data_IF_904176839525
#
_entry.id   IF_904176839525
#
_cell.length_a   1.000
_cell.length_b   1.000
_cell.length_c   1.000
_cell.angle_alpha   90.00
_cell.angle_beta   90.00
_cell.angle_gamma   90.00
#
_symmetry.space_group_name_H-M   'P 1'
#
loop_
_entity.id
_entity.type
_entity.pdbx_description
1 polymer ?
#
# COMPACT_ATOMS: atom_id res chain seq x y z
N UNK A 1 -20.55 60.09 -25.58
CA UNK A 1 -20.39 59.55 -24.48
C UNK A 1 -21.59 59.00 -24.02
N UNK A 2 -22.53 58.43 -24.99
CA UNK A 2 -23.15 57.72 -24.41
C UNK A 2 -22.46 55.67 -24.84
N UNK A 3 -21.57 55.82 -25.49
CA UNK A 3 -21.26 54.29 -26.24
C UNK A 3 -20.27 53.76 -24.85
N UNK A 4 -19.56 54.45 -24.07
CA UNK A 4 -19.02 54.03 -22.96
C UNK A 4 -19.45 53.19 -21.54
N UNK A 5 -20.79 53.99 -21.73
CA UNK A 5 -21.96 53.77 -20.38
C UNK A 5 -21.97 52.44 -20.58
N UNK A 6 -22.37 52.53 -22.09
CA UNK A 6 -23.11 50.45 -22.35
C UNK A 6 -22.05 49.36 -22.46
N UNK A 7 -20.91 49.52 -22.77
CA UNK A 7 -19.70 48.40 -22.68
C UNK A 7 -19.60 48.27 -20.88
N UNK A 8 -19.41 49.40 -20.32
CA UNK A 8 -19.18 49.38 -18.70
C UNK A 8 -20.39 48.32 -18.21
N UNK A 9 -21.72 48.60 -18.58
CA UNK A 9 -23.14 48.12 -17.45
C UNK A 9 -22.91 46.46 -18.00
N UNK A 10 -22.47 46.70 -20.00
CA UNK A 10 -22.09 44.95 -20.10
C UNK A 10 -21.30 44.03 -19.26
N UNK A 11 -20.58 44.67 -19.35
CA UNK A 11 -18.77 43.70 -18.64
C UNK A 11 -19.37 43.56 -17.04
N UNK A 12 -20.58 44.77 -16.51
CA UNK A 12 -21.15 44.06 -14.86
C UNK A 12 -21.97 43.15 -14.94
N UNK A 13 -22.67 43.13 -16.38
CA UNK A 13 -23.48 41.89 -16.57
C UNK A 13 -22.54 40.88 -16.36
N UNK A 14 -21.88 40.57 -17.20
CA UNK A 14 -20.95 39.63 -17.57
C UNK A 14 -20.17 38.61 -16.33
N UNK A 15 -19.59 40.00 -15.53
CA UNK A 15 -18.85 39.76 -14.26
C UNK A 15 -20.31 38.78 -13.18
N UNK A 16 -21.38 39.82 -12.89
CA UNK A 16 -22.45 38.99 -12.38
C UNK A 16 -22.79 38.00 -12.82
N UNK A 17 -23.01 37.30 -14.14
CA UNK A 17 -23.70 36.26 -14.57
C UNK A 17 -22.42 34.91 -14.29
N UNK A 18 -21.07 35.62 -14.24
CA UNK A 18 -19.70 34.49 -13.72
C UNK A 18 -20.12 34.10 -12.27
N UNK A 19 -20.05 34.92 -11.61
CA UNK A 19 -20.26 35.11 -9.86
C UNK A 19 -21.29 34.23 -9.94
N UNK A 20 -22.74 34.23 -10.55
CA UNK A 20 -23.85 33.46 -10.19
C UNK A 20 -23.56 31.99 -10.73
N UNK A 21 -22.62 31.44 -11.84
CA UNK A 21 -22.71 30.42 -12.11
C UNK A 21 -21.22 29.76 -11.08
N UNK A 22 -20.56 30.35 -11.00
CA UNK A 22 -19.20 29.71 -9.65
C UNK A 22 -20.26 29.64 -8.61
N UNK A 23 -20.52 30.14 -7.80
CA UNK A 23 -21.71 30.26 -6.66
C UNK A 23 -23.02 29.14 -6.48
N UNK A 24 -23.57 28.71 -7.91
CA UNK A 24 -24.30 27.77 -8.55
C UNK A 24 -23.51 26.34 -8.56
N UNK A 25 -22.10 26.30 -9.20
CA UNK A 25 -21.38 25.53 -9.45
C UNK A 25 -20.67 24.86 -7.92
N UNK A 26 -20.38 25.86 -6.74
CA UNK A 26 -19.93 25.62 -5.80
C UNK A 26 -21.37 24.89 -4.81
N UNK A 27 -22.53 25.32 -4.94
CA UNK A 27 -23.53 24.73 -4.41
C UNK A 27 -23.77 23.61 -4.78
N UNK A 28 -23.87 23.31 -6.33
CA UNK A 28 -23.54 21.68 -6.67
C UNK A 28 -22.64 20.78 -5.96
N UNK A 29 -21.63 20.82 -6.25
CA UNK A 29 -20.28 20.68 -5.56
C UNK A 29 -20.90 20.07 -3.84
N UNK A 30 -21.51 21.09 -3.04
CA UNK A 30 -21.90 21.30 -1.61
C UNK A 30 -23.00 20.07 -1.59
N UNK A 31 -24.40 20.08 -2.13
CA UNK A 31 -25.43 19.13 -2.53
C UNK A 31 -24.94 17.53 -2.84
N UNK A 32 -23.88 17.55 -3.77
CA UNK A 32 -23.54 16.06 -4.23
C UNK A 32 -22.45 15.22 -2.96
N UNK A 33 -21.65 16.65 -1.93
CA UNK A 33 -21.59 15.80 -0.61
C UNK A 33 -22.76 15.36 0.09
N UNK A 34 -23.90 15.74 0.66
CA UNK A 34 -24.86 15.98 1.15
C UNK A 34 -25.73 14.57 0.94
N UNK A 35 -25.67 13.96 -0.39
CA UNK A 35 -26.55 13.01 -0.89
C UNK A 35 -25.40 11.21 -1.37
N UNK A 36 -24.23 11.41 -1.09
CA UNK A 36 -23.38 10.45 -0.77
C UNK A 36 -23.54 9.68 0.75
N UNK A 37 -23.97 8.78 0.94
CA UNK A 37 -24.53 7.71 1.84
C UNK A 37 -22.59 7.53 2.35
N UNK A 38 -21.99 7.88 3.61
CA UNK A 38 -20.65 7.42 3.87
C UNK A 38 -20.25 6.49 3.45
N UNK A 39 -19.38 6.15 2.61
CA UNK A 39 -18.31 5.25 2.08
C UNK A 39 -18.00 4.51 3.32
N UNK A 40 -18.59 4.04 4.19
CA UNK A 40 -18.11 2.56 5.44
C UNK A 40 -17.25 1.86 4.65
N UNK A 41 -16.63 2.21 5.55
CA UNK A 41 -15.26 0.95 5.35
C UNK A 41 -15.95 -0.18 6.49
N UNK A 42 -16.08 -1.53 5.82
CA UNK A 42 -17.07 -2.60 6.16
C UNK A 42 -16.58 -3.67 5.69
N UNK A 43 -17.10 -5.18 6.11
CA UNK A 43 -16.69 -6.23 5.65
C UNK A 43 -18.00 -6.95 4.65
N UNK A 44 -17.51 -7.05 3.94
CA UNK A 44 -18.31 -7.39 2.23
C UNK A 44 -18.70 -9.18 2.23
N UNK A 45 -18.29 -10.23 3.57
CA UNK A 45 -18.68 -11.52 3.31
C UNK A 45 -17.96 -12.43 2.45
N UNK A 46 -16.74 -11.45 2.41
CA UNK A 46 -15.78 -12.41 1.00
C UNK A 46 -14.80 -13.31 1.94
N UNK A 47 -14.10 -13.96 1.76
CA UNK A 47 -13.23 -14.70 2.45
C UNK A 47 -11.90 -14.08 2.50
N UNK A 48 -11.41 -13.82 4.03
CA UNK A 48 -10.10 -13.91 4.31
C UNK A 48 -8.63 -14.62 3.93
N UNK A 49 -7.61 -14.33 3.84
CA UNK A 49 -6.56 -15.53 4.12
C UNK A 49 -6.56 -16.04 5.26
N UNK A 50 -6.16 -17.28 5.79
CA UNK A 50 -6.53 -18.08 7.10
C UNK A 50 -5.27 -19.34 6.83
N UNK A 51 -5.34 -19.75 7.58
CA UNK A 51 -4.40 -20.86 8.13
C UNK A 51 -2.72 -20.77 7.39
N UNK A 52 -2.12 -21.54 7.53
CA UNK A 52 -0.68 -21.22 6.65
C UNK A 52 -0.35 -21.41 5.37
N UNK A 53 0.15 -19.92 4.87
CA UNK A 53 0.51 -19.23 4.07
C UNK A 53 1.87 -18.88 3.71
N UNK A 54 2.36 -19.34 2.56
CA UNK A 54 3.64 -19.06 2.53
C UNK A 54 3.71 -17.95 1.57
N UNK A 55 4.71 -17.09 2.03
CA UNK A 55 5.03 -15.67 1.39
C UNK A 55 6.44 -16.32 0.02
N UNK A 56 6.11 -16.51 -0.99
CA UNK A 56 7.39 -16.61 -2.43
C UNK A 56 7.74 -15.36 -3.21
N UNK A 57 9.45 -14.86 -2.83
CA UNK A 57 9.45 -13.78 -2.97
C UNK A 57 9.61 -13.88 -5.01
N UNK A 58 9.28 -13.26 -6.22
CA UNK A 58 9.94 -13.32 -7.30
C UNK A 58 11.02 -11.88 -7.86
N UNK A 59 11.89 -11.94 -7.87
CA UNK A 59 12.81 -11.04 -7.84
C UNK A 59 13.02 -10.77 -9.82
N UNK A 60 12.58 -9.69 -9.77
CA UNK A 60 12.67 -9.71 -11.33
C UNK A 60 13.80 -8.41 -11.95
N UNK A 61 15.06 -8.84 -12.20
CA UNK A 61 15.71 -7.28 -12.77
C UNK A 61 16.70 -7.95 -11.53
N UNK A 62 17.95 -6.56 -11.86
CA UNK A 62 18.86 -6.97 -10.71
C UNK A 62 18.52 -6.15 -9.29
N UNK A 63 18.34 -7.38 -8.62
CA UNK A 63 18.88 -6.81 -7.11
C UNK A 63 20.21 -7.00 -6.72
N UNK A 64 21.08 -5.85 -5.61
CA UNK A 64 21.57 -6.23 -4.48
C UNK A 64 21.69 -7.37 -3.82
N UNK A 65 22.20 -8.10 -3.26
CA UNK A 65 22.17 -9.32 -2.07
C UNK A 65 21.59 -8.66 -1.15
N UNK A 66 22.33 -7.25 -0.36
CA UNK A 66 21.60 -6.21 0.32
C UNK A 66 20.14 -5.86 0.04
N UNK A 67 20.00 -5.64 -0.53
CA UNK A 67 18.90 -5.25 -1.31
C UNK A 67 17.58 -6.34 -0.84
N UNK A 68 18.20 -7.66 -1.30
CA UNK A 68 17.56 -8.88 -1.30
C UNK A 68 17.03 -9.36 0.37
N UNK A 69 17.96 -8.96 0.68
CA UNK A 69 17.78 -8.81 2.27
C UNK A 69 17.34 -8.55 3.11
N UNK A 70 16.91 -6.74 2.17
CA UNK A 70 16.22 -6.22 3.36
C UNK A 70 14.68 -6.34 3.06
N UNK A 71 13.78 -6.84 1.52
CA UNK A 71 12.72 -7.26 1.62
C UNK A 71 12.38 -8.91 2.36
N UNK A 72 13.54 -9.68 2.50
CA UNK A 72 13.40 -11.43 3.06
C UNK A 72 13.73 -11.20 4.74
N UNK A 73 13.91 -10.22 5.14
CA UNK A 73 13.99 -9.70 6.48
C UNK A 73 12.70 -9.05 7.24
N UNK A 74 12.49 -8.39 6.22
CA UNK A 74 11.10 -7.76 6.38
C UNK A 74 9.86 -8.94 6.67
N UNK A 75 9.72 -9.85 5.68
CA UNK A 75 8.80 -11.16 5.57
C UNK A 75 8.64 -11.83 6.69
N UNK A 76 10.15 -12.05 7.45
CA UNK A 76 10.28 -12.74 8.23
C UNK A 76 9.73 -12.67 9.76
N UNK A 77 10.28 -11.21 9.46
CA UNK A 77 9.54 -10.05 10.77
C UNK A 77 8.03 -10.02 11.11
N UNK A 78 7.23 -10.55 10.06
CA UNK A 78 6.18 -10.74 9.93
C UNK A 78 5.50 -11.55 11.18
N UNK A 79 6.36 -12.95 11.80
CA UNK A 79 6.21 -13.86 12.80
C UNK A 79 7.13 -14.32 13.91
N UNK A 80 7.89 -12.99 14.00
CA UNK A 80 9.07 -13.50 15.06
C UNK A 80 8.51 -13.35 16.51
N UNK A 81 9.19 -14.40 16.97
CA UNK A 81 7.99 -15.11 18.34
C UNK A 81 9.33 -14.23 19.36
N UNK A 82 10.23 -13.52 19.27
CA UNK A 82 11.14 -12.64 19.84
C UNK A 82 10.07 -11.96 21.10
N UNK A 83 9.91 -11.89 22.21
CA UNK A 83 8.57 -10.69 23.10
C UNK A 83 9.33 -9.56 22.85
N UNK A 84 8.24 -8.65 22.21
CA UNK A 84 8.62 -7.26 22.45
C UNK A 84 9.37 -7.07 23.88
N UNK A 85 9.98 -6.32 24.30
CA UNK A 85 10.00 -5.36 25.24
C UNK A 85 9.11 -4.65 25.51
N UNK A 86 8.70 -4.02 26.43
CA UNK A 86 7.65 -3.68 26.65
C UNK A 86 7.71 -1.75 26.08
N UNK A 87 8.42 -1.80 25.91
CA UNK A 87 8.98 -0.30 24.74
C UNK A 87 9.39 -0.45 23.59
N UNK A 88 9.63 -1.83 22.62
CA UNK A 88 9.78 -1.48 21.66
C UNK A 88 8.76 -1.94 20.40
N UNK A 89 8.31 -1.39 19.50
CA UNK A 89 7.48 -1.25 18.09
C UNK A 89 7.98 -2.48 17.38
N UNK A 90 7.19 -3.59 16.69
CA UNK A 90 7.70 -4.53 15.82
C UNK A 90 6.82 -4.74 14.72
N UNK A 91 7.45 -5.35 13.75
CA UNK A 91 6.55 -5.67 12.65
C UNK A 91 5.78 -6.61 13.10
N UNK A 92 5.96 -8.01 13.70
CA UNK A 92 5.21 -8.85 14.21
C UNK A 92 3.86 -7.94 15.16
N UNK A 93 4.13 -7.12 15.53
CA UNK A 93 2.98 -6.41 16.55
C UNK A 93 2.19 -5.47 15.34
N UNK A 94 2.85 -5.00 14.61
CA UNK A 94 2.41 -4.72 13.66
C UNK A 94 1.31 -5.31 12.81
N UNK A 95 1.96 -6.22 11.96
CA UNK A 95 0.99 -7.61 11.56
C UNK A 95 0.45 -8.41 12.87
N UNK A 96 0.40 -8.06 14.02
CA UNK A 96 -0.47 -8.60 14.48
C UNK A 96 -1.93 -7.83 15.01
N UNK A 97 -1.91 -6.50 14.03
CA UNK A 97 -3.09 -5.52 14.07
C UNK A 97 -4.27 -6.10 12.98
N UNK A 98 -3.83 -7.38 12.30
CA UNK A 98 -4.84 -7.41 11.17
C UNK A 98 -5.46 -8.87 11.93
N UNK A 99 -5.42 -9.28 13.04
CA UNK A 99 -5.91 -10.46 13.80
C UNK A 99 -7.75 -9.46 14.70
N UNK A 100 -7.57 -8.44 14.23
CA UNK A 100 -9.00 -7.42 14.39
C UNK A 100 -9.97 -8.06 13.55
N UNK A 101 -9.46 -8.12 12.27
CA UNK A 101 -10.36 -7.99 10.70
C UNK A 101 -11.21 -9.58 10.87
N UNK A 102 -10.19 -10.41 11.37
CA UNK A 102 -10.42 -11.67 11.89
C UNK A 102 -11.40 -12.17 12.67
N UNK A 103 -11.47 -11.36 14.22
CA UNK A 103 -12.11 -11.60 14.84
C UNK A 103 -13.78 -11.00 14.69
N UNK A 104 -13.44 -9.56 13.72
CA UNK A 104 -15.08 -9.10 13.31
C UNK A 104 -15.70 -9.60 12.25
N UNK A 105 -15.08 -11.01 11.69
CA UNK A 105 -15.48 -11.31 10.31
C UNK A 105 -16.63 -12.29 10.44
N UNK A 106 -17.12 -12.76 11.49
CA UNK A 106 -18.07 -13.28 12.19
C UNK A 106 -18.07 -14.85 11.88
N UNK A 107 -16.76 -15.14 11.64
CA UNK A 107 -16.29 -16.64 11.23
C UNK A 107 -16.30 -17.33 12.23
N UNK A 108 -17.06 -18.40 12.38
CA UNK A 108 -17.23 -19.37 13.91
C UNK A 108 -16.02 -19.90 14.25
N UNK A 109 -15.06 -19.96 13.58
CA UNK A 109 -13.52 -20.33 14.16
C UNK A 109 -12.52 -19.14 13.34
N UNK A 110 -11.98 -18.63 13.93
CA UNK A 110 -10.87 -17.20 13.25
C UNK A 110 -9.78 -18.52 12.93
N UNK A 111 -9.61 -18.93 12.21
CA UNK A 111 -8.05 -19.50 11.76
C UNK A 111 -7.37 -18.76 11.17
N UNK A 112 -6.43 -18.08 12.85
CA UNK A 112 -5.07 -17.22 13.00
C UNK A 112 -4.36 -17.45 11.37
N UNK A 113 -3.85 -16.42 10.63
CA UNK A 113 -3.27 -16.12 9.47
C UNK A 113 -1.68 -16.77 10.18
N UNK A 114 -1.49 -17.57 9.46
CA UNK A 114 0.25 -18.00 9.81
C UNK A 114 1.10 -17.38 8.14
N UNK A 115 1.88 -16.57 8.68
CA UNK A 115 3.01 -15.89 7.04
C UNK A 115 4.36 -17.04 7.41
N UNK A 116 5.63 -17.27 6.08
CA UNK A 116 6.41 -17.70 6.53
C UNK A 116 6.78 -17.42 5.48
N UNK A 117 8.59 -17.10 5.41
CA UNK A 117 8.79 -16.94 4.28
C UNK A 117 8.96 -18.45 3.47
N UNK A 118 8.98 -18.41 2.07
CA UNK A 118 8.67 -19.64 1.16
C UNK A 118 9.90 -19.30 0.14
N UNK A 119 9.71 -20.10 -0.72
CA UNK A 119 10.46 -19.93 -2.02
C UNK A 119 11.12 -18.51 -2.50
N UNK A 120 12.55 -18.36 -3.20
CA UNK A 120 13.00 -17.37 -3.42
C UNK A 120 13.06 -17.33 -5.32
N UNK A 121 12.52 -17.29 -5.74
CA UNK A 121 12.92 -17.17 -7.16
C UNK A 121 13.97 -15.57 -8.16
N UNK A 122 14.72 -15.40 -8.36
CA UNK A 122 15.76 -14.75 -9.12
C UNK A 122 15.69 -14.95 -10.56
N UNK A 123 15.24 -13.79 -11.65
CA UNK A 123 15.41 -13.60 -12.47
C UNK A 123 15.69 -12.30 -13.15
N UNK A 124 17.28 -12.32 -13.24
CA UNK A 124 18.00 -11.22 -13.58
C UNK A 124 18.01 -11.37 -15.14
N UNK A 125 17.72 -12.32 -15.76
CA UNK A 125 17.92 -11.93 -17.25
C UNK A 125 16.83 -11.25 -18.20
N UNK A 126 15.77 -10.82 -17.34
CA UNK A 126 14.55 -10.17 -17.94
C UNK A 126 13.62 -10.92 -18.70
N UNK A 127 13.64 -11.94 -18.25
CA UNK A 127 13.24 -12.59 -19.48
C UNK A 127 11.70 -12.69 -20.71
N UNK A 128 11.07 -11.37 -19.99
CA UNK A 128 9.91 -10.54 -20.27
C UNK A 128 10.27 -9.48 -20.58
N UNK A 129 11.67 -8.93 -20.94
CA UNK A 129 11.72 -7.24 -21.40
C UNK A 129 12.19 -6.65 -20.24
N UNK A 130 12.62 -5.52 -20.16
CA UNK A 130 12.01 -4.42 -18.83
C UNK A 130 11.09 -3.54 -19.33
N UNK A 131 9.67 -3.94 -19.98
CA UNK A 131 8.56 -3.18 -19.86
C UNK A 131 7.45 -4.80 -20.25
N UNK A 132 7.02 -4.09 -18.55
CA UNK A 132 6.03 -5.47 -18.27
C UNK A 132 4.55 -4.78 -18.26
N UNK A 133 3.82 -5.67 -18.92
CA UNK A 133 1.94 -5.46 -18.30
C UNK A 133 1.63 -6.20 -17.47
N UNK A 134 0.47 -5.93 -16.94
CA UNK A 134 -0.10 -6.62 -15.54
C UNK A 134 -0.45 -7.91 -15.59
N UNK A 135 -0.53 -8.17 -17.06
CA UNK A 135 -0.52 -9.94 -17.43
C UNK A 135 0.67 -10.60 -17.51
N UNK A 136 1.79 -9.83 -17.93
CA UNK A 136 2.93 -10.43 -17.30
C UNK A 136 3.19 -10.27 -15.77
N UNK A 137 2.88 -9.58 -15.12
CA UNK A 137 2.91 -10.11 -13.83
C UNK A 137 2.24 -11.15 -12.69
N UNK A 138 1.04 -11.27 -13.45
CA UNK A 138 0.50 -12.41 -13.41
C UNK A 138 1.67 -13.46 -13.81
N UNK A 139 1.78 -13.60 -14.90
CA UNK A 139 2.57 -14.72 -15.45
C UNK A 139 4.30 -14.98 -14.26
N UNK A 140 4.57 -13.92 -14.10
CA UNK A 140 5.54 -13.96 -13.34
C UNK A 140 5.66 -14.42 -11.57
N UNK A 141 4.21 -13.69 -11.23
CA UNK A 141 3.75 -14.57 -9.84
C UNK A 141 2.74 -16.16 -10.13
N UNK A 142 2.67 -16.57 -10.93
CA UNK A 142 2.14 -18.21 -11.61
C UNK A 142 3.63 -18.72 -11.53
N UNK A 143 4.76 -18.22 -10.97
CA UNK A 143 6.43 -19.03 -11.21
C UNK A 143 6.56 -19.79 -9.33
N UNK A 144 5.34 -19.22 -9.00
CA UNK A 144 5.93 -19.32 -7.03
C UNK A 144 4.84 -20.26 -6.94
N UNK A 145 4.59 -20.00 -5.31
CA UNK A 145 3.65 -21.42 -5.27
C UNK A 145 2.22 -21.08 -5.19
N UNK A 146 1.35 -22.83 -5.79
CA UNK A 146 0.44 -22.51 -6.36
C UNK A 146 -1.12 -22.86 -5.42
N UNK A 147 -0.77 -22.95 -4.38
CA UNK A 147 -1.64 -23.09 -3.27
C UNK A 147 -1.25 -23.08 -1.91
N UNK A 148 -2.32 -22.30 -1.47
CA UNK A 148 -1.73 -21.78 -0.06
C UNK A 148 -0.47 -20.58 -0.10
N UNK A 149 -0.71 -19.80 -1.11
CA UNK A 149 0.80 -19.32 -1.32
C UNK A 149 -0.12 -17.92 -1.40
N UNK A 150 1.21 -16.44 -1.34
CA UNK A 150 1.40 -15.54 -1.71
C UNK A 150 2.24 -15.41 -2.68
N UNK A 151 2.30 -15.17 -3.93
CA UNK A 151 3.30 -15.12 -4.76
C UNK A 151 3.40 -13.37 -5.04
N UNK A 152 4.60 -13.16 -4.58
CA UNK A 152 5.12 -11.62 -4.50
C UNK A 152 6.09 -11.04 -5.82
N UNK A 153 5.77 -10.43 -6.74
CA UNK A 153 6.69 -9.92 -7.74
C UNK A 153 7.45 -8.51 -7.07
N UNK A 154 8.53 -8.56 -7.42
CA UNK A 154 9.45 -7.21 -6.97
C UNK A 154 10.28 -6.76 -8.15
N UNK A 155 9.86 -5.78 -9.17
CA UNK A 155 11.23 -5.55 -10.28
C UNK A 155 11.81 -4.79 -10.04
N UNK A 156 13.22 -4.52 -10.34
CA UNK A 156 14.23 -3.24 -10.25
C UNK A 156 14.15 -2.30 -10.50
N UNK A 157 14.30 -1.46 -10.37
CA UNK A 157 14.40 0.21 -10.31
C UNK A 157 13.87 0.39 -12.33
N UNK A 158 15.27 -0.32 -13.29
CA UNK A 158 15.27 -0.51 -14.37
C UNK A 158 14.08 -1.28 -15.30
N UNK A 159 13.27 -1.33 -14.61
CA UNK A 159 12.11 -2.18 -15.13
C UNK A 159 10.71 -0.94 -15.39
N UNK A 160 9.91 -0.76 -16.07
CA UNK A 160 8.92 -0.36 -16.43
C UNK A 160 7.49 -1.33 -16.26
N UNK A 161 6.57 -0.78 -15.22
CA UNK A 161 5.30 -1.77 -15.37
C UNK A 161 4.14 -1.15 -15.52
N UNK A 162 3.17 -1.01 -16.08
CA UNK A 162 1.96 -0.89 -17.07
C UNK A 162 1.07 -0.09 -15.77
N UNK A 163 0.88 0.89 -15.32
CA UNK A 163 0.56 1.62 -14.36
C UNK A 163 1.43 2.13 -13.43
N UNK A 164 2.70 1.94 -13.03
CA UNK A 164 3.56 2.53 -12.35
C UNK A 164 3.89 3.53 -12.07
N UNK A 165 4.21 4.39 -10.74
CA UNK A 165 4.51 5.94 -10.84
C UNK A 165 3.35 6.66 -11.87
N UNK A 166 1.93 6.43 -11.94
CA UNK A 166 1.24 6.59 -12.73
C UNK A 166 0.24 6.84 -11.31
N UNK A 167 -0.25 5.42 -11.07
CA UNK A 167 -1.78 5.74 -10.41
C UNK A 167 -1.69 4.56 -9.18
N UNK A 168 -0.62 3.93 -9.10
CA UNK A 168 0.19 2.88 -8.32
C UNK A 168 1.50 2.69 -8.25
N UNK A 169 1.73 1.87 -7.28
CA UNK A 169 2.83 1.56 -6.72
C UNK A 169 3.15 0.01 -6.71
N UNK A 170 2.22 -0.43 -6.87
CA UNK A 170 2.46 -1.65 -6.64
C UNK A 170 0.96 -2.37 -6.71
N UNK A 171 0.10 -3.77 -6.44
CA UNK A 171 -0.95 -4.27 -7.11
C UNK A 171 -0.96 -5.73 -6.35
N UNK A 172 -2.36 -5.51 -5.27
CA UNK A 172 -2.12 -7.34 -5.30
C UNK A 172 -3.39 -7.60 -6.31
N UNK A 173 -3.81 -8.93 -5.92
CA UNK A 173 -5.04 -9.92 -6.39
C UNK A 173 -4.78 -11.38 -6.26
N UNK A 174 -5.67 -11.87 -7.19
CA UNK A 174 -5.30 -13.10 -7.24
C UNK A 174 -5.22 -14.18 -8.80
N UNK A 175 -5.16 -15.20 -8.82
CA UNK A 175 -4.98 -16.13 -9.76
C UNK A 175 -5.13 -17.47 -9.68
N UNK A 176 -5.65 -18.24 -10.59
CA UNK A 176 -6.42 -19.34 -10.85
C UNK A 176 -4.56 -20.36 -11.37
N UNK A 177 -4.44 -21.33 -10.12
CA UNK A 177 -3.03 -22.02 -10.12
C UNK A 177 -3.65 -23.21 -11.25
N UNK A 178 -2.47 -23.62 -11.65
CA UNK A 178 -2.68 -24.61 -12.51
C UNK A 178 -2.82 -26.30 -11.95
N UNK A 179 -3.73 -26.90 -12.49
CA UNK A 179 -5.06 -27.90 -12.13
C UNK A 179 -3.31 -28.98 -12.01
N UNK A 180 -4.14 -29.54 -10.45
CA UNK A 180 -2.91 -30.57 -10.19
C UNK A 180 -3.77 -31.20 -9.31
N UNK A 181 -3.80 -32.73 -10.03
CA UNK A 181 -4.58 -34.04 -9.74
C UNK A 181 -6.12 -33.54 -10.21
N UNK A 182 -6.59 -32.79 -11.01
CA UNK A 182 -8.07 -32.01 -11.39
C UNK A 182 -8.04 -31.15 -10.47
N UNK A 183 -7.92 -30.47 -9.74
CA UNK A 183 -8.06 -29.74 -8.71
C UNK A 183 -7.40 -27.72 -8.66
N UNK A 184 -7.83 -27.37 -9.07
CA UNK A 184 -7.28 -25.78 -9.42
C UNK A 184 -7.63 -25.17 -8.59
N UNK A 185 -6.18 -24.65 -7.46
CA UNK A 185 -6.35 -23.68 -6.26
C UNK A 185 -6.09 -22.34 -6.97
N UNK A 186 -6.86 -21.64 -5.75
CA UNK A 186 -6.29 -20.09 -6.25
C UNK A 186 -5.25 -19.81 -5.60
N UNK A 187 -4.21 -18.71 -5.77
CA UNK A 187 -2.69 -18.29 -5.70
C UNK A 187 -3.27 -16.93 -5.22
N UNK A 188 -3.05 -16.51 -4.08
CA UNK A 188 -3.27 -14.46 -4.36
C UNK A 188 -1.40 -13.97 -4.81
N UNK A 189 -1.49 -13.10 -5.58
CA UNK A 189 -0.27 -12.49 -5.45
C UNK A 189 -0.28 -10.76 -5.00
N UNK A 190 1.07 -10.40 -5.33
CA UNK A 190 1.49 -9.21 -4.99
C UNK A 190 2.67 -9.03 -5.92
N UNK A 191 2.24 -7.50 -6.77
CA UNK A 191 3.46 -6.80 -7.07
C UNK A 191 4.15 -5.23 -6.98
N UNK A 192 5.13 -5.33 -6.20
CA UNK A 192 5.65 -3.93 -6.34
C UNK A 192 6.95 -3.39 -6.84
N UNK A 193 6.87 -2.20 -7.61
CA UNK A 193 7.77 -1.59 -8.20
C UNK A 193 9.19 -0.39 -7.30
N UNK A 194 10.36 -0.88 -7.54
CA UNK A 194 11.39 0.10 -7.31
C UNK A 194 11.62 0.88 -8.08
N UNK A 195 11.08 1.67 -6.86
CA UNK A 195 10.57 3.26 -7.57
C UNK A 195 12.19 4.31 -7.99
N UNK A 196 13.17 4.44 -7.33
CA UNK A 196 14.50 4.87 -7.26
C UNK A 196 14.68 5.62 -8.33
N UNK A 197 14.24 4.92 -9.58
CA UNK A 197 14.84 5.91 -10.72
C UNK A 197 13.76 6.39 -11.53
N UNK A 198 12.29 5.97 -11.44
CA UNK A 198 11.04 6.46 -12.07
C UNK A 198 10.44 7.54 -11.61
N UNK A 199 9.83 7.19 -10.03
CA UNK A 199 8.88 8.16 -9.49
C UNK A 199 9.16 7.84 -7.74
N UNK A 200 10.58 8.46 -7.33
CA UNK A 200 10.84 8.24 -5.84
C UNK A 200 10.08 9.38 -4.93
N UNK A 201 9.40 10.24 -5.20
CA UNK A 201 8.68 11.08 -4.69
C UNK A 201 7.55 10.88 -4.54
N UNK A 202 6.94 9.59 -5.35
CA UNK A 202 5.39 9.21 -4.57
C UNK A 202 5.63 7.88 -4.42
N UNK A 203 6.28 6.52 -4.90
CA UNK A 203 6.43 5.43 -4.15
C UNK A 203 6.90 5.25 -3.25
N UNK A 204 8.44 6.02 -2.72
CA UNK A 204 8.99 5.98 -1.66
C UNK A 204 9.02 6.79 -0.84
N UNK A 205 7.88 8.14 -0.67
CA UNK A 205 7.26 9.12 0.58
C UNK A 205 7.24 8.31 1.52
N UNK A 206 7.51 8.22 2.30
CA UNK A 206 8.22 9.53 3.38
C UNK A 206 10.09 10.04 2.61
N UNK A 207 10.48 9.01 1.81
CA UNK A 207 12.02 8.59 2.29
C UNK A 207 12.78 9.76 0.63
N UNK A 208 11.89 10.48 -0.16
CA UNK A 208 11.84 11.73 -1.38
C UNK A 208 10.93 12.40 -1.34
N UNK A 209 11.74 13.84 -1.82
CA UNK A 209 10.66 14.75 -1.87
C UNK A 209 9.44 14.63 -2.77
N UNK A 210 8.29 14.77 -2.38
CA UNK A 210 7.06 14.61 -3.04
C UNK A 210 6.76 15.61 -4.67
N UNK A 211 6.25 14.88 -5.59
CA UNK A 211 5.80 15.10 -6.54
C UNK A 211 5.21 16.71 -6.23
N UNK A 212 4.12 16.35 -5.37
CA UNK A 212 3.22 17.43 -5.11
C UNK A 212 2.65 17.71 -4.00
N UNK A 213 1.91 18.53 -3.49
CA UNK A 213 1.75 18.83 -1.90
C UNK A 213 2.93 19.27 -1.26
N UNK A 214 3.03 19.35 0.28
CA UNK A 214 4.04 19.71 0.91
C UNK A 214 5.62 19.76 0.73
N UNK A 215 6.21 20.55 0.57
CA UNK A 215 7.66 19.89 0.53
C UNK A 215 8.90 20.25 1.11
N UNK A 216 8.59 19.66 2.53
CA UNK A 216 9.43 19.13 4.02
C UNK A 216 10.71 18.67 3.35
N UNK A 217 11.51 18.63 4.26
CA UNK A 217 13.12 17.67 3.94
C UNK A 217 12.42 16.25 4.13
N UNK A 218 12.78 15.31 2.87
CA UNK A 218 12.47 13.81 3.46
C UNK A 218 13.07 13.33 4.41
N UNK A 219 12.31 12.31 5.30
CA UNK A 219 12.96 11.20 6.39
C UNK A 219 14.14 10.31 5.23
N UNK A 220 15.06 10.20 6.39
CA UNK A 220 16.05 9.29 6.49
C UNK A 220 15.66 7.81 6.39
N UNK A 221 15.92 7.36 5.14
CA UNK A 221 15.52 5.82 4.93
C UNK A 221 16.41 4.87 6.42
N UNK A 222 15.41 4.16 6.90
CA UNK A 222 15.56 3.05 8.14
C UNK A 222 17.05 1.94 7.38
N UNK A 223 17.16 1.53 6.07
CA UNK A 223 17.96 0.68 5.78
C UNK A 223 18.39 1.23 4.87
N UNK A 224 18.91 2.71 4.81
CA UNK A 224 20.14 3.58 3.87
C UNK A 224 19.70 2.77 2.25
N UNK A 225 18.69 2.55 1.85
CA UNK A 225 18.69 2.71 0.35
C UNK A 225 16.67 3.14 0.50
N UNK A 226 16.41 4.13 -0.37
CA UNK A 226 15.36 5.03 -0.38
C UNK A 226 14.26 4.20 -1.57
N UNK A 227 14.73 3.27 -2.16
CA UNK A 227 14.34 2.27 -3.11
C UNK A 227 12.84 1.46 -2.44
N UNK A 228 14.28 0.51 -1.38
CA UNK A 228 13.96 -0.60 -0.83
C UNK A 228 12.91 -0.16 0.31
N UNK A 229 13.43 0.76 0.91
CA UNK A 229 12.31 1.31 1.94
C UNK A 229 11.04 1.46 1.50
N UNK A 230 10.83 2.47 0.17
CA UNK A 230 10.25 2.68 -0.50
C UNK A 230 8.83 1.51 -0.69
N UNK A 231 9.70 0.32 -1.52
CA UNK A 231 9.22 -0.84 -1.50
C UNK A 231 8.35 -2.01 -0.53
N UNK A 232 8.99 -1.25 0.90
CA UNK A 232 8.33 -1.85 2.09
C UNK A 232 7.18 -1.15 2.10
N UNK A 233 7.01 0.08 2.33
CA UNK A 233 6.10 0.68 2.64
C UNK A 233 4.99 0.19 1.95
N UNK A 234 5.48 0.14 0.80
CA UNK A 234 3.97 -0.50 -0.32
C UNK A 234 3.50 -1.87 0.06
N UNK A 235 4.38 -2.60 0.04
CA UNK A 235 4.73 -4.28 0.34
C UNK A 235 3.65 -4.25 1.56
N UNK A 236 4.13 -3.47 2.55
CA UNK A 236 3.28 -3.73 3.72
C UNK A 236 1.76 -3.19 3.45
N UNK A 237 1.50 -1.89 3.09
CA UNK A 237 0.33 -1.66 2.66
C UNK A 237 -0.63 -2.93 2.12
N UNK A 238 -0.19 -2.99 1.11
CA UNK A 238 -0.38 -4.39 -0.22
C UNK A 238 -0.63 -5.71 0.59
N UNK A 239 0.25 -6.09 1.63
CA UNK A 239 0.16 -7.39 2.40
C UNK A 239 -1.06 -7.47 3.48
N UNK A 240 -1.14 -6.65 4.41
CA UNK A 240 -2.21 -6.33 4.71
C UNK A 240 -3.63 -6.20 4.03
N UNK A 241 -3.76 -5.53 2.94
CA UNK A 241 -5.19 -5.59 2.28
C UNK A 241 -5.70 -7.12 1.71
N UNK A 242 -4.11 -7.58 0.99
CA UNK A 242 -4.43 -9.60 0.69
C UNK A 242 -4.58 -9.97 1.36
N UNK A 243 -4.24 -9.87 3.01
CA UNK A 243 -4.74 -10.47 3.85
C UNK A 243 -6.39 -10.60 4.35
N UNK A 244 -6.89 -9.06 4.43
CA UNK A 244 -7.92 -8.97 4.45
C UNK A 244 -9.14 -8.87 3.62
N UNK A 245 -8.70 -8.40 1.89
CA UNK A 245 -9.58 -8.69 0.56
C UNK A 245 -8.97 -9.40 -0.62
N UNK A 246 -7.95 -10.63 -0.24
CA UNK A 246 -7.76 -11.44 -1.22
C UNK A 246 -8.61 -11.38 -2.46
N UNK A 247 -9.50 -11.31 -2.73
CA UNK A 247 -10.28 -11.80 -3.74
C UNK A 247 -11.52 -10.66 -3.98
N UNK A 248 -11.05 -9.66 -3.41
CA UNK A 248 -12.01 -8.20 -3.95
C UNK A 248 -13.32 -8.55 -3.55
N UNK A 249 -13.26 -8.78 -2.13
CA UNK A 249 -14.74 -9.02 -1.69
C UNK A 249 -14.87 -9.15 -0.11
N UNK A 250 -13.94 -9.39 0.90
CA UNK A 250 -13.53 -8.77 1.63
C UNK A 250 -13.51 -7.51 2.53
N UNK A 251 -12.77 -6.62 3.08
CA UNK A 251 -12.89 -5.25 3.67
C UNK A 251 -12.55 -4.50 2.81
N UNK A 252 -13.26 -3.79 2.39
CA UNK A 252 -13.25 -2.52 1.95
C UNK A 252 -14.11 -1.24 2.19
N UNK A 253 -13.59 0.19 1.77
CA UNK A 253 -14.75 1.10 1.77
C UNK A 253 -14.85 1.59 0.33
N UNK A 254 -16.01 2.32 -0.68
CA UNK A 254 -15.98 2.81 -1.95
C UNK A 254 -16.61 2.26 -2.94
N UNK A 255 -16.17 2.08 -3.77
CA UNK A 255 -16.95 1.50 -5.40
C UNK A 255 -15.63 0.13 -5.35
N UNK A 256 -16.28 -0.82 -5.93
CA UNK A 256 -15.22 -2.57 -5.58
C UNK A 256 -13.93 -2.23 -7.18
N UNK A 257 -14.29 -1.37 -8.13
CA UNK A 257 -13.22 -0.98 -8.52
C UNK A 257 -12.05 -0.32 -8.15
N UNK A 258 -12.66 0.64 -7.20
CA UNK A 258 -11.29 1.64 -6.80
C UNK A 258 -11.43 1.37 -5.21
N UNK A 259 -11.27 0.39 -4.63
CA UNK A 259 -11.86 0.28 -3.15
C UNK A 259 -10.34 0.95 -2.45
N UNK A 260 -11.14 1.72 -0.85
CA UNK A 260 -9.98 2.08 -0.24
C UNK A 260 -9.52 0.93 0.70
N UNK A 261 -8.82 0.34 0.82
CA UNK A 261 -8.77 -1.31 1.99
C UNK A 261 -7.96 -0.83 3.22
N UNK A 262 -7.97 -2.10 3.62
CA UNK A 262 -7.08 -2.03 5.09
C UNK A 262 -5.74 -0.73 5.43
N UNK A 263 -5.31 -0.65 4.29
CA UNK A 263 -3.81 0.64 4.53
C UNK A 263 -3.82 1.65 3.76
N UNK A 264 -4.29 1.43 2.75
CA UNK A 264 -5.34 2.28 1.89
C UNK A 264 -6.28 3.06 2.00
N UNK A 265 -7.17 3.25 3.17
CA UNK A 265 -8.13 4.13 3.97
C UNK A 265 -7.29 4.76 4.95
N UNK A 266 -6.15 4.42 4.97
CA UNK A 266 -4.97 5.54 5.73
C UNK A 266 -3.70 6.24 4.95
N UNK A 267 -4.16 6.94 4.14
CA UNK A 267 -3.05 7.20 3.04
C UNK A 267 -1.98 7.93 4.02
N UNK A 268 -0.49 7.89 3.84
CA UNK A 268 0.30 8.38 4.78
C UNK A 268 0.67 8.58 5.89
N UNK A 269 -0.37 7.97 6.80
CA UNK A 269 -0.03 7.72 8.00
C UNK A 269 0.40 6.28 8.56
N UNK A 270 1.34 7.23 9.04
CA UNK A 270 2.55 6.06 10.04
C UNK A 270 2.60 6.38 11.20
N UNK A 271 2.42 7.74 11.95
CA UNK A 271 3.22 7.50 13.05
C UNK A 271 1.54 8.45 13.50
N UNK A 272 1.55 8.98 15.21
CA UNK A 272 0.55 9.69 15.83
C UNK A 272 0.74 11.30 15.07
N UNK A 273 -0.54 11.74 15.08
CA UNK A 273 -0.48 13.13 14.92
C UNK A 273 -0.36 13.24 13.23
N UNK A 274 -0.36 12.02 12.54
CA UNK A 274 -0.02 12.13 11.13
C UNK A 274 -1.23 13.46 10.42
N UNK A 275 -0.78 13.90 8.87
CA UNK A 275 -1.64 14.95 8.51
C UNK A 275 -0.75 15.20 6.75
N UNK A 276 -1.43 15.66 6.31
CA UNK A 276 -0.73 15.63 4.59
C UNK A 276 0.61 16.19 4.73
N UNK A 277 1.21 15.70 4.27
CA UNK A 277 3.08 16.25 4.04
C UNK A 277 3.71 15.82 5.54
N UNK A 278 3.25 15.48 6.55
CA UNK A 278 3.66 14.56 7.67
C UNK A 278 3.56 13.58 8.11
N UNK A 279 4.54 12.56 8.20
CA UNK A 279 4.52 11.37 8.06
C UNK A 279 3.85 10.85 9.98
N UNK A 280 3.92 11.39 10.99
CA UNK A 280 3.38 11.38 12.21
C UNK A 280 4.83 11.31 13.19
N UNK A 281 4.49 11.52 14.03
CA UNK A 281 5.36 11.34 15.25
C UNK A 281 6.43 9.86 15.30
N UNK A 282 7.13 9.88 14.38
CA UNK A 282 8.03 8.69 14.50
C UNK A 282 9.15 8.18 15.50
N UNK A 283 9.77 6.98 15.52
CA UNK A 283 11.28 7.01 16.03
C UNK A 283 12.20 7.42 15.45
N UNK A 284 13.50 8.11 15.99
CA UNK A 284 14.67 7.91 14.89
C UNK A 284 15.69 7.54 15.79
N UNK A 285 16.55 6.82 14.82
CA UNK A 285 18.08 6.05 14.90
C UNK A 285 18.85 7.65 15.39
N UNK A 286 19.47 7.42 16.39
CA UNK A 286 20.35 8.39 17.12
C UNK A 286 21.95 8.50 16.83
N UNK A 287 21.88 7.03 16.01
CA UNK A 287 23.15 6.85 15.02
C UNK A 287 22.87 7.23 13.66
N UNK A 288 22.36 6.68 12.74
CA UNK A 288 21.59 7.08 11.73
C UNK A 288 21.37 8.39 11.28
N UNK A 289 20.19 8.95 12.33
CA UNK A 289 19.10 9.69 12.07
C UNK A 289 17.81 8.99 10.89
N UNK A 290 17.88 8.13 10.93
CA UNK A 290 16.72 7.32 10.22
C UNK A 290 15.52 7.31 11.25
N UNK A 291 14.43 7.50 10.13
CA UNK A 291 13.41 7.43 10.98
C UNK A 291 12.31 6.11 10.83
N UNK A 292 11.78 5.70 11.27
CA UNK A 292 11.00 4.25 11.67
C UNK A 292 10.25 4.29 12.97
N UNK A 293 9.09 2.92 12.72
CA UNK A 293 7.97 2.98 13.40
C UNK A 293 8.11 1.40 14.00
N UNK A 294 8.98 0.68 13.34
CA UNK A 294 8.87 -0.42 13.46
C UNK A 294 10.54 -1.48 14.06
N UNK A 295 10.94 -2.19 14.58
CA UNK A 295 11.89 -2.93 14.31
C UNK A 295 12.03 -4.18 13.82
N UNK A 296 12.68 -4.86 12.89
CA UNK A 296 12.49 -6.39 12.18
C UNK A 296 13.52 -7.23 12.90
N UNK A 297 13.30 -7.75 11.94
CA UNK A 297 14.57 -9.40 11.96
C UNK A 297 16.11 -8.61 11.70
N UNK A 298 17.69 -9.11 12.49
CA UNK A 298 18.63 -8.96 11.90
C UNK A 298 19.05 -7.37 11.87
N UNK A 299 18.58 -6.73 13.20
CA UNK A 299 18.57 -5.27 13.37
C UNK A 299 18.01 -4.48 12.21
N UNK A 300 17.52 -4.99 11.45
CA UNK A 300 16.42 -4.07 10.35
C UNK A 300 15.32 -3.11 10.95
N UNK A 301 15.25 -2.35 11.04
CA UNK A 301 13.95 -1.19 10.78
C UNK A 301 13.11 -0.69 9.60
N UNK A 302 12.18 -0.16 10.11
CA UNK A 302 10.70 -0.14 8.83
C UNK A 302 9.99 1.13 9.25
N UNK A 303 9.64 1.87 8.32
CA UNK A 303 8.03 2.69 8.67
C UNK A 303 7.18 1.88 7.83
N UNK A 304 6.50 1.11 8.73
CA UNK A 304 4.80 0.52 8.21
C UNK A 304 3.74 1.26 8.19
N UNK A 305 2.72 1.19 7.04
CA UNK A 305 1.39 2.41 7.16
C UNK A 305 0.52 1.72 8.55
N UNK A 306 -0.13 2.89 9.27
CA UNK A 306 -1.49 2.72 9.75
C UNK A 306 -2.70 1.90 9.14
N UNK A 307 -3.06 0.84 9.60
CA UNK A 307 -4.13 0.11 9.44
C UNK A 307 -5.46 0.59 9.44
N UNK A 308 -6.26 0.97 9.17
CA UNK A 308 -7.65 1.17 9.26
C UNK A 308 -8.49 0.28 10.50
N UNK A 309 -8.70 0.45 11.56
CA UNK A 309 -9.30 -0.28 12.65
C UNK A 309 -10.49 -0.76 12.92
N UNK A 310 -10.95 -1.37 12.09
CA UNK A 310 -12.67 -1.59 11.96
C UNK A 310 -13.79 -1.45 13.57
N UNK A 311 -12.81 -1.97 14.50
CA UNK A 311 -13.26 -1.97 15.41
C UNK A 311 -13.80 -0.13 15.92
N UNK A 312 -12.55 0.34 16.07
CA UNK A 312 -13.01 2.53 16.36
C UNK A 312 -12.72 2.97 15.34
N UNK A 313 -13.11 1.95 13.82
CA UNK A 313 -13.02 3.24 13.01
C UNK A 313 -12.15 4.52 12.90
N UNK A 314 -10.90 3.95 12.89
CA UNK A 314 -10.02 5.34 12.99
C UNK A 314 -8.25 4.39 12.13
N UNK A 315 -7.69 5.14 11.83
CA UNK A 315 -6.16 4.41 11.32
C UNK A 315 -5.60 4.68 12.58
N UNK A 316 -5.00 3.40 12.77
CA UNK A 316 -3.99 2.81 14.03
C UNK A 316 -2.85 2.87 14.10
N UNK A 317 -1.91 3.52 14.45
CA UNK A 317 -0.76 3.49 14.32
C UNK A 317 0.07 2.70 15.29
N UNK A 318 1.37 2.43 14.94
CA UNK A 318 2.67 1.50 15.97
C UNK A 318 2.92 2.63 17.39
N UNK A 319 3.14 3.54 16.51
CA UNK A 319 3.59 4.90 17.74
C UNK A 319 2.99 6.31 17.66
#
# INVERSE_FOLDING_TARGET
MASFVSTHLFLQLLLAISFFHFSSAARRLAESDATQQPLLFQYHNGPLLTGKIAINLIWYGKFKPSQRAIISDFITSLSSSTPPTATQTSVATWWKTTDKYYHLSNSKKPSALALSLGTQIVEETYSLGKSLSNQQIVALASKGGQKNAINIVLTSADVAVEGFCMSKCGTHGSSKGASVDGKSYKFAYIWVGNSETQCPGQCAWPFHQPIYGPQGPPLVAPNNDVGLDGMVVNLASLLAETATNPFGNGYFQGPKEAPLEAASACPGVYGKGAYPGYAGDLLVDPTTGASYNANGANGRKYLLPALFDPSTQTCSTLV
#
